data_IF_720393838940
#
_entry.id   IF_720393838940
#
_cell.length_a   1.000
_cell.length_b   1.000
_cell.length_c   1.000
_cell.angle_alpha   90.00
_cell.angle_beta   90.00
_cell.angle_gamma   90.00
#
_symmetry.space_group_name_H-M   'P 1'
#
loop_
_entity.id
_entity.type
_entity.pdbx_description
1 polymer ?
#
# COMPACT_ATOMS: atom_id res chain seq x y z
N UNK A 1 -2.03 -29.68 -13.82
CA UNK A 1 -2.55 -30.82 -13.23
C UNK A 1 -1.23 -31.64 -13.02
N UNK A 2 0.11 -30.98 -12.74
CA UNK A 2 1.05 -31.84 -12.24
C UNK A 2 1.77 -30.90 -11.19
N UNK A 3 1.22 -29.48 -10.87
CA UNK A 3 1.28 -28.95 -9.59
C UNK A 3 0.55 -29.46 -8.26
N UNK A 4 -0.68 -29.44 -9.01
CA UNK A 4 -2.16 -29.71 -7.43
C UNK A 4 -1.68 -31.26 -6.69
N UNK A 5 -0.87 -31.85 -7.13
CA UNK A 5 -0.57 -33.56 -6.95
C UNK A 5 0.17 -33.52 -5.37
N UNK A 6 1.10 -32.29 -5.40
CA UNK A 6 1.91 -32.33 -3.79
C UNK A 6 1.45 -30.48 -3.20
N UNK A 7 0.05 -30.69 -3.33
CA UNK A 7 -0.33 -29.58 -2.30
C UNK A 7 0.25 -29.88 -0.78
N UNK A 8 1.22 -29.16 -0.06
CA UNK A 8 0.78 -29.93 1.44
C UNK A 8 -0.23 -29.20 2.06
N UNK A 9 -0.18 -29.21 3.60
CA UNK A 9 -1.57 -29.06 4.28
C UNK A 9 -1.90 -27.46 4.24
N UNK A 10 -2.90 -27.07 4.07
CA UNK A 10 -3.61 -25.70 3.74
C UNK A 10 -2.66 -24.94 4.59
N UNK A 11 -2.37 -23.69 4.52
CA UNK A 11 -1.42 -22.80 5.30
C UNK A 11 -2.34 -21.64 6.01
N UNK A 12 -2.25 -22.61 7.50
CA UNK A 12 -3.55 -21.00 8.03
C UNK A 12 -2.65 -19.86 8.44
N UNK A 13 -3.06 -18.60 7.82
CA UNK A 13 -2.58 -17.10 7.69
C UNK A 13 -3.06 -16.62 9.08
N UNK A 14 -3.86 -16.79 9.86
CA UNK A 14 -4.07 -16.67 11.29
C UNK A 14 -3.49 -17.20 12.11
N UNK A 15 -2.85 -17.99 11.97
CA UNK A 15 -1.74 -18.53 13.07
C UNK A 15 -0.88 -17.78 13.38
N UNK A 16 -0.71 -16.79 14.58
CA UNK A 16 0.55 -16.35 14.84
C UNK A 16 1.59 -16.51 15.05
N UNK A 17 1.50 -17.83 15.41
CA UNK A 17 2.92 -18.87 15.44
C UNK A 17 3.73 -18.52 14.39
N UNK A 18 3.20 -18.87 12.87
CA UNK A 18 3.32 -18.73 11.54
C UNK A 18 3.72 -16.96 11.39
N UNK A 19 3.80 -15.95 11.89
CA UNK A 19 4.35 -14.96 11.97
C UNK A 19 5.27 -14.66 12.58
N UNK A 20 5.57 -15.76 13.73
CA UNK A 20 6.60 -15.36 14.87
C UNK A 20 7.48 -16.03 14.55
N UNK A 21 7.24 -17.01 13.65
CA UNK A 21 8.47 -17.81 12.86
C UNK A 21 8.44 -18.41 11.62
N UNK A 22 8.66 -17.62 10.61
CA UNK A 22 7.64 -18.09 9.03
C UNK A 22 8.92 -19.11 8.55
N UNK A 23 10.12 -18.87 8.99
CA UNK A 23 10.81 -20.49 9.06
C UNK A 23 10.96 -21.47 9.16
N UNK A 24 10.08 -21.79 10.44
CA UNK A 24 9.72 -22.93 10.82
C UNK A 24 8.43 -23.35 10.01
N UNK A 25 7.54 -22.34 10.17
CA UNK A 25 6.26 -23.42 8.85
C UNK A 25 6.48 -22.73 7.03
N UNK A 26 7.60 -22.25 6.82
CA UNK A 26 7.61 -22.18 5.83
C UNK A 26 9.03 -22.69 4.90
N UNK A 27 9.93 -23.13 6.05
CA UNK A 27 10.93 -23.73 5.42
C UNK A 27 11.19 -25.08 4.72
N UNK A 28 9.94 -26.34 5.03
CA UNK A 28 10.01 -27.20 4.16
C UNK A 28 9.67 -26.94 2.74
N UNK A 29 8.52 -25.50 2.30
CA UNK A 29 7.92 -25.25 1.61
C UNK A 29 9.05 -23.97 0.34
N UNK A 30 10.23 -23.72 0.89
CA UNK A 30 11.14 -23.41 0.40
C UNK A 30 12.11 -24.38 -0.83
N UNK A 31 11.57 -25.63 0.00
CA UNK A 31 12.19 -26.99 -1.06
C UNK A 31 12.03 -26.87 -2.45
N UNK A 32 12.89 -27.46 -3.50
CA UNK A 32 12.45 -27.46 -4.72
C UNK A 32 11.40 -28.25 -4.83
N UNK A 33 10.45 -29.14 -3.90
CA UNK A 33 9.46 -30.25 -3.77
C UNK A 33 8.52 -29.88 -4.01
N UNK A 34 8.11 -28.36 -3.49
CA UNK A 34 7.04 -28.09 -2.71
C UNK A 34 6.63 -26.68 -3.20
N UNK A 35 6.49 -26.02 -5.23
CA UNK A 35 6.65 -24.86 -5.70
C UNK A 35 5.02 -23.93 -4.81
N UNK A 36 4.06 -24.02 -4.68
CA UNK A 36 3.12 -23.68 -4.00
C UNK A 36 2.33 -24.24 -2.63
N UNK A 37 1.64 -23.97 -2.34
CA UNK A 37 1.07 -23.94 -0.90
C UNK A 37 -0.43 -23.42 -1.20
N UNK A 38 -1.33 -23.89 0.05
CA UNK A 38 -2.94 -23.75 -0.32
C UNK A 38 -3.24 -22.46 0.60
N UNK A 39 -3.43 -21.42 0.84
CA UNK A 39 -4.00 -21.37 2.02
C UNK A 39 -5.48 -21.65 2.62
N UNK A 40 -5.72 -21.54 3.68
CA UNK A 40 -6.58 -22.26 4.38
C UNK A 40 -8.08 -21.16 4.15
N UNK A 41 -9.11 -21.68 4.09
CA UNK A 41 -10.68 -20.84 3.99
C UNK A 41 -10.34 -19.88 2.93
N UNK A 42 -9.63 -19.70 2.12
CA UNK A 42 -9.76 -18.97 0.66
C UNK A 42 -9.80 -19.46 -0.31
N UNK A 43 -9.62 -20.43 -0.79
CA UNK A 43 -9.28 -21.45 -2.14
C UNK A 43 -7.82 -21.34 -2.39
N UNK A 44 -7.07 -19.55 -2.23
CA UNK A 44 -6.05 -18.84 -2.96
C UNK A 44 -4.50 -20.00 -2.73
N UNK A 45 -3.94 -19.50 -3.83
CA UNK A 45 -2.31 -20.61 -3.66
C UNK A 45 -1.33 -19.37 -3.50
N UNK A 46 -0.65 -19.85 -2.51
CA UNK A 46 0.81 -19.00 -2.27
C UNK A 46 2.15 -19.38 -2.99
N UNK A 47 2.81 -18.72 -3.66
CA UNK A 47 4.11 -19.21 -4.53
C UNK A 47 5.19 -19.17 -3.56
N UNK A 48 5.89 -19.76 -3.86
CA UNK A 48 7.57 -19.61 -2.50
C UNK A 48 8.56 -19.46 -3.38
N UNK A 49 8.89 -19.94 -4.36
CA UNK A 49 10.26 -20.09 -4.88
C UNK A 49 9.95 -18.42 -5.69
N UNK A 50 11.25 -17.99 -6.63
CA UNK A 50 11.39 -16.69 -6.34
C UNK A 50 11.31 -16.84 -8.23
N UNK A 51 11.50 -17.90 -8.56
CA UNK A 51 11.27 -18.14 -10.29
C UNK A 51 10.33 -18.04 -10.42
N UNK A 52 9.25 -19.04 -9.71
CA UNK A 52 7.61 -19.12 -10.03
C UNK A 52 6.68 -17.94 -9.50
N UNK A 53 6.83 -17.30 -8.61
CA UNK A 53 6.72 -15.80 -8.24
C UNK A 53 6.83 -14.83 -9.53
N UNK A 54 8.16 -14.67 -9.66
CA UNK A 54 8.69 -14.14 -10.88
C UNK A 54 8.09 -14.12 -11.68
N UNK A 55 7.70 -15.59 -12.97
CA UNK A 55 7.04 -15.92 -13.31
C UNK A 55 5.43 -15.40 -13.40
N UNK A 56 4.76 -16.10 -12.77
CA UNK A 56 3.42 -15.46 -11.74
C UNK A 56 3.24 -13.87 -12.16
N UNK A 57 3.97 -12.87 -11.54
CA UNK A 57 4.28 -11.72 -11.41
C UNK A 57 4.11 -10.94 -13.17
N UNK A 58 4.49 -12.22 -14.39
CA UNK A 58 4.72 -11.77 -15.64
C UNK A 58 3.54 -12.18 -16.60
N UNK A 59 3.04 -13.19 -15.97
CA UNK A 59 2.15 -13.89 -16.74
C UNK A 59 0.76 -13.17 -17.05
N UNK A 60 0.29 -12.76 -18.38
CA UNK A 60 -0.63 -11.92 -18.66
C UNK A 60 -1.97 -12.33 -18.47
N UNK A 61 -2.00 -14.13 -18.24
CA UNK A 61 -3.25 -14.58 -17.90
C UNK A 61 -4.16 -14.63 -16.59
N UNK A 62 -2.63 -13.76 -15.55
CA UNK A 62 -3.10 -13.50 -14.42
C UNK A 62 -3.73 -12.21 -13.77
N UNK A 63 -4.54 -11.67 -13.66
CA UNK A 63 -4.68 -10.63 -13.31
C UNK A 63 -4.75 -10.16 -11.83
N UNK A 64 -4.73 -8.69 -11.16
CA UNK A 64 -4.95 -8.38 -9.93
C UNK A 64 -6.58 -8.83 -9.88
N UNK A 65 -6.22 -9.31 -7.95
CA UNK A 65 -7.85 -9.18 -8.08
C UNK A 65 -8.65 -9.29 -7.37
N UNK A 66 -8.86 -7.29 -7.66
CA UNK A 66 -9.66 -6.35 -7.25
C UNK A 66 -11.09 -6.75 -6.04
N UNK A 67 -11.70 -6.38 -6.32
CA UNK A 67 -12.58 -6.30 -4.69
C UNK A 67 -13.46 -7.78 -4.98
N UNK A 68 -12.82 -8.32 -6.05
CA UNK A 68 -13.61 -10.11 -5.86
C UNK A 68 -13.08 -10.66 -4.45
N UNK A 69 -11.91 -10.50 -3.62
CA UNK A 69 -11.48 -11.42 -2.77
C UNK A 69 -12.52 -10.65 -1.41
N UNK A 70 -12.67 -9.40 -1.26
CA UNK A 70 -13.38 -8.31 -0.48
C UNK A 70 -14.98 -9.11 -0.50
N UNK A 71 -15.45 -9.11 -1.84
CA UNK A 71 -16.74 -10.07 -1.86
C UNK A 71 -16.74 -11.17 -1.26
N UNK A 72 -16.31 -11.83 -1.49
CA UNK A 72 -15.58 -13.23 -1.10
C UNK A 72 -15.98 -13.18 0.50
N UNK A 73 -15.50 -12.31 1.18
CA UNK A 73 -15.68 -12.36 2.71
C UNK A 73 -17.18 -11.43 2.90
N UNK A 74 -17.84 -10.80 2.04
CA UNK A 74 -18.91 -10.86 2.14
C UNK A 74 -18.85 -9.28 2.10
N UNK A 75 -17.57 -8.40 2.15
CA UNK A 75 -17.43 -7.00 1.98
C UNK A 75 -17.73 -6.54 0.37
N UNK A 76 -19.16 -5.88 0.19
CA UNK A 76 -19.30 -5.59 -0.98
C UNK A 76 -19.94 -4.09 -0.98
N UNK A 77 -19.71 -3.49 -0.49
CA UNK A 77 -19.45 -1.81 0.02
C UNK A 77 -19.03 -1.49 1.15
N UNK A 78 -19.26 0.28 1.11
CA UNK A 78 -18.06 0.98 2.49
C UNK A 78 -17.36 1.30 1.76
N UNK A 79 -16.39 2.79 2.10
CA UNK A 79 -15.87 3.50 1.56
C UNK A 79 -14.10 2.37 1.86
N UNK A 80 -13.96 1.26 2.44
CA UNK A 80 -12.75 0.88 2.30
C UNK A 80 -12.83 -0.35 0.71
N UNK A 81 -14.24 -0.68 0.56
CA UNK A 81 -14.29 -1.50 -0.80
C UNK A 81 -14.32 -0.05 -2.27
N UNK A 82 -14.65 0.66 -1.75
CA UNK A 82 -15.33 1.93 -2.61
C UNK A 82 -13.30 2.56 -3.31
N UNK A 83 -12.59 2.51 -2.48
CA UNK A 83 -11.68 3.11 -2.35
C UNK A 83 -10.45 2.11 -3.24
N UNK A 84 -11.15 0.54 -2.65
CA UNK A 84 -10.01 -0.06 -3.71
C UNK A 84 -10.40 -0.31 -5.05
N UNK A 85 -11.86 -0.33 -5.31
CA UNK A 85 -11.95 -0.15 -6.73
C UNK A 85 -11.42 0.83 -7.47
N UNK A 86 -10.78 1.67 -6.79
CA UNK A 86 -9.82 2.95 -7.47
C UNK A 86 -8.71 2.59 -7.51
N UNK A 87 -8.35 2.10 -6.76
CA UNK A 87 -6.91 1.70 -6.36
C UNK A 87 -6.31 1.13 -7.25
N UNK A 88 -5.20 1.98 -8.05
CA UNK A 88 -4.34 1.25 -9.05
C UNK A 88 -3.70 0.05 -9.24
N UNK A 89 -3.79 -0.55 -7.62
CA UNK A 89 -2.88 -1.78 -7.25
C UNK A 89 -4.01 -2.95 -7.40
N UNK A 90 -5.31 -2.62 -7.70
CA UNK A 90 -6.45 -3.77 -7.67
C UNK A 90 -7.16 -3.70 -9.06
N UNK A 91 -6.57 -3.11 -9.62
CA UNK A 91 -6.84 -2.97 -11.37
C UNK A 91 -6.10 -3.34 -12.24
N UNK A 92 -6.95 -3.84 -13.48
CA UNK A 92 -5.88 -4.55 -14.47
C UNK A 92 -5.66 -3.65 -15.76
N UNK A 93 -5.11 -3.57 -16.46
CA UNK A 93 -5.13 -2.95 -17.82
C UNK A 93 -6.75 -2.95 -18.48
N UNK A 94 -7.31 -2.26 -19.39
CA UNK A 94 -6.49 -0.66 -19.36
C UNK A 94 -5.97 0.78 -18.78
N UNK A 95 -6.89 0.13 -17.71
CA UNK A 95 -7.28 1.35 -16.40
C UNK A 95 -5.95 1.40 -16.02
N UNK A 96 -5.41 0.00 -15.23
CA UNK A 96 -4.53 0.01 -14.59
C UNK A 96 -3.14 1.16 -15.49
N UNK A 97 -2.83 0.47 -16.57
CA UNK A 97 -2.25 1.66 -17.63
C UNK A 97 -1.99 2.69 -17.81
N UNK A 98 -3.47 3.31 -17.87
CA UNK A 98 -3.82 4.80 -17.76
C UNK A 98 -2.96 5.99 -16.79
N UNK A 99 -3.92 4.89 -15.46
CA UNK A 99 -3.65 5.93 -14.45
C UNK A 99 -1.87 5.75 -13.88
N UNK A 100 -1.49 4.43 -14.35
CA UNK A 100 0.00 4.33 -14.13
C UNK A 100 0.95 5.39 -15.11
N UNK A 101 0.39 5.87 -16.48
CA UNK A 101 1.04 6.51 -17.09
C UNK A 101 1.14 8.13 -16.54
N UNK A 102 -0.03 8.01 -16.40
CA UNK A 102 -0.57 9.47 -15.59
C UNK A 102 0.24 9.82 -14.31
N UNK A 103 0.18 8.86 -13.37
CA UNK A 103 1.41 8.54 -12.28
C UNK A 103 2.90 9.04 -12.38
N UNK A 104 3.38 8.43 -13.28
CA UNK A 104 5.01 8.66 -13.77
C UNK A 104 5.13 9.90 -14.55
N UNK A 105 3.96 10.63 -14.96
CA UNK A 105 4.32 12.11 -15.44
C UNK A 105 4.79 12.87 -14.04
N UNK A 106 3.95 12.70 -12.58
CA UNK A 106 4.13 13.10 -11.47
C UNK A 106 5.40 12.58 -11.07
N UNK A 107 5.77 11.39 -11.14
CA UNK A 107 6.95 11.08 -10.86
C UNK A 107 8.48 11.04 -11.08
N UNK A 108 8.78 12.61 -11.42
CA UNK A 108 10.25 12.62 -12.01
C UNK A 108 11.39 12.10 -11.37
N UNK A 109 12.10 11.45 -12.01
CA UNK A 109 13.81 11.64 -11.74
C UNK A 109 14.08 12.84 -10.54
N UNK A 110 14.16 13.86 -11.48
CA UNK A 110 14.34 15.15 -10.53
C UNK A 110 14.05 15.02 -9.20
N UNK A 111 12.43 15.23 -9.34
CA UNK A 111 11.51 15.24 -7.39
C UNK A 111 12.39 14.08 -6.74
N UNK A 112 12.48 12.81 -7.35
CA UNK A 112 12.97 11.61 -6.45
C UNK A 112 14.51 12.25 -6.21
N UNK A 113 14.99 12.40 -6.71
CA UNK A 113 16.61 13.12 -6.28
C UNK A 113 16.50 14.45 -5.37
N UNK A 114 15.68 15.11 -5.11
CA UNK A 114 15.03 15.99 -4.94
C UNK A 114 14.74 15.85 -2.55
N UNK A 115 14.62 14.51 -2.77
CA UNK A 115 14.46 13.79 -1.71
C UNK A 115 15.45 13.39 -0.72
N UNK A 116 16.47 13.34 -1.38
CA UNK A 116 17.69 13.29 -0.73
C UNK A 116 18.15 13.65 0.36
N UNK A 117 18.58 15.04 0.63
CA UNK A 117 18.60 15.91 1.09
C UNK A 117 17.45 16.33 2.50
N UNK A 118 16.47 15.62 2.37
CA UNK A 118 15.15 15.57 2.92
C UNK A 118 15.36 14.37 3.82
N UNK A 119 15.53 13.66 2.83
CA UNK A 119 15.82 11.75 3.80
C UNK A 119 17.12 11.87 4.66
N UNK A 120 18.31 12.43 4.40
CA UNK A 120 19.19 12.55 5.56
C UNK A 120 19.00 13.32 6.58
N UNK A 121 18.30 14.78 6.58
CA UNK A 121 17.49 15.26 7.21
C UNK A 121 16.93 14.71 8.27
N UNK A 122 15.52 13.92 8.04
CA UNK A 122 14.51 13.53 8.60
C UNK A 122 15.48 11.87 9.57
N UNK A 123 16.08 11.68 8.59
CA UNK A 123 16.99 10.57 9.42
C UNK A 123 18.05 10.30 10.71
N UNK A 124 18.54 11.82 10.39
CA UNK A 124 19.41 12.58 11.60
C UNK A 124 18.85 12.57 12.56
N UNK A 125 17.59 13.31 12.09
CA UNK A 125 16.55 14.26 13.64
C UNK A 125 16.19 12.74 14.01
N UNK A 126 15.90 11.99 13.78
CA UNK A 126 15.11 10.68 14.28
C UNK A 126 16.05 9.96 15.28
N UNK A 127 17.34 9.90 14.98
CA UNK A 127 18.34 9.22 15.03
C UNK A 127 18.94 10.32 16.41
N UNK A 128 18.95 11.11 16.39
CA UNK A 128 19.26 12.11 17.28
C UNK A 128 18.29 12.18 18.65
N UNK A 129 16.63 11.97 18.07
CA UNK A 129 15.78 11.82 19.04
C UNK A 129 15.90 10.36 20.02
N UNK A 130 16.39 9.06 19.33
CA UNK A 130 16.50 8.14 20.00
C UNK A 130 17.69 8.00 20.68
N UNK A 131 19.03 8.62 20.89
CA UNK A 131 19.87 8.93 21.10
C UNK A 131 19.80 9.45 22.94
N UNK A 132 18.43 10.09 22.66
CA UNK A 132 18.28 10.75 24.23
C UNK A 132 17.46 9.83 25.29
N UNK A 133 17.53 8.54 23.99
CA UNK A 133 16.65 7.30 25.76
C UNK A 133 18.03 6.18 25.30
N UNK A 134 18.29 5.28 26.76
CA UNK A 134 18.91 4.19 26.84
C UNK A 134 18.46 2.94 26.10
N UNK A 135 17.07 2.69 25.74
CA UNK A 135 16.51 1.73 24.79
C UNK A 135 15.38 2.24 24.14
N UNK A 136 15.40 1.79 23.15
CA UNK A 136 14.21 2.32 21.79
C UNK A 136 13.44 0.96 21.41
N UNK A 137 12.18 1.52 20.99
CA UNK A 137 11.71 0.52 19.93
C UNK A 137 12.37 1.06 18.83
N UNK A 138 12.83 0.40 17.70
CA UNK A 138 13.46 0.52 16.65
C UNK A 138 12.22 0.97 15.57
N UNK A 139 11.36 0.06 15.56
CA UNK A 139 9.72 0.20 14.59
C UNK A 139 9.08 1.31 15.16
N UNK A 140 8.50 1.82 16.34
CA UNK A 140 8.08 3.13 16.85
C UNK A 140 9.08 4.31 16.34
N UNK A 141 10.34 4.08 16.88
CA UNK A 141 10.75 5.37 16.80
C UNK A 141 11.42 5.76 15.78
N UNK A 142 12.08 4.73 14.13
CA UNK A 142 12.15 5.16 12.89
C UNK A 142 11.96 4.66 11.78
N UNK A 143 11.47 3.35 12.01
CA UNK A 143 11.23 2.38 11.05
C UNK A 143 9.63 2.78 10.34
N UNK A 144 9.15 3.31 11.18
CA UNK A 144 7.57 4.08 10.91
C UNK A 144 7.19 5.76 10.72
N UNK A 145 8.61 5.93 11.39
CA UNK A 145 7.91 7.65 10.91
C UNK A 145 9.08 7.73 10.38
N UNK A 146 10.15 7.37 9.69
CA UNK A 146 10.69 7.88 8.52
C UNK A 146 10.55 8.12 7.10
N UNK A 147 9.64 6.57 6.77
CA UNK A 147 8.72 7.03 5.67
C UNK A 147 7.72 7.81 5.74
N UNK A 148 6.77 7.54 6.50
CA UNK A 148 5.94 8.45 6.65
C UNK A 148 6.41 10.06 6.35
N UNK A 149 7.41 10.52 7.13
CA UNK A 149 7.91 11.89 6.86
C UNK A 149 7.88 12.43 5.70
N UNK A 150 8.79 11.39 4.92
CA UNK A 150 9.23 11.66 3.77
C UNK A 150 7.82 11.39 2.37
N UNK A 151 6.93 10.43 2.61
CA UNK A 151 5.45 10.68 1.67
C UNK A 151 5.16 11.87 1.92
N UNK A 152 4.44 12.23 3.32
CA UNK A 152 3.75 13.58 4.06
C UNK A 152 4.58 14.69 3.07
N UNK A 153 5.67 14.94 3.03
CA UNK A 153 6.07 16.19 2.40
C UNK A 153 6.40 15.87 1.16
N UNK A 154 6.38 14.94 0.40
CA UNK A 154 6.20 14.93 -0.71
C UNK A 154 5.00 15.38 -1.60
N UNK A 155 3.68 14.72 -0.45
CA UNK A 155 2.49 15.59 -0.64
C UNK A 155 2.11 17.18 -0.64
N UNK A 156 3.33 17.42 0.50
CA UNK A 156 2.71 18.75 1.44
C UNK A 156 1.89 18.39 2.23
N UNK A 157 1.47 17.91 3.03
CA UNK A 157 1.30 17.33 4.35
C UNK A 157 1.67 18.10 5.19
N UNK A 158 1.50 19.26 6.20
CA UNK A 158 1.96 19.22 7.13
C UNK A 158 2.34 18.94 8.61
N UNK A 159 3.72 18.63 9.18
CA UNK A 159 4.02 18.07 10.39
C UNK A 159 2.99 17.55 11.43
N UNK A 160 2.41 19.04 11.57
CA UNK A 160 1.42 18.57 12.37
C UNK A 160 0.14 17.66 12.30
N UNK A 161 0.17 17.19 11.32
CA UNK A 161 -1.01 16.05 10.46
C UNK A 161 -0.06 14.51 10.49
N UNK A 162 1.03 14.49 10.93
CA UNK A 162 1.31 13.47 10.44
C UNK A 162 1.40 12.12 11.15
N UNK A 163 0.99 12.39 12.24
CA UNK A 163 0.48 11.34 13.45
C UNK A 163 -0.87 11.09 13.07
N UNK A 164 -1.71 11.98 12.73
CA UNK A 164 -3.22 11.73 12.24
C UNK A 164 -3.43 10.30 10.77
N UNK A 165 -2.21 10.58 10.12
CA UNK A 165 -1.75 10.35 8.64
C UNK A 165 -1.39 9.09 8.81
N UNK A 166 -0.68 8.53 10.07
CA UNK A 166 -0.19 7.45 10.51
C UNK A 166 -1.16 6.45 11.21
N UNK A 167 -2.35 7.08 11.47
CA UNK A 167 -3.07 6.35 12.70
C UNK A 167 -4.09 5.94 11.52
N UNK A 168 -4.92 6.81 10.75
CA UNK A 168 -5.79 5.88 9.12
C UNK A 168 -4.97 5.25 8.69
N UNK A 169 -3.55 5.07 8.20
CA UNK A 169 -2.99 4.00 7.29
C UNK A 169 -2.63 2.62 7.96
N UNK A 170 -2.83 2.88 9.40
CA UNK A 170 -2.75 1.49 9.93
C UNK A 170 -3.33 0.83 9.69
N UNK A 171 -5.13 1.75 10.34
CA UNK A 171 -6.22 0.89 10.11
C UNK A 171 -6.50 0.50 9.06
N UNK A 172 -6.12 1.39 7.68
CA UNK A 172 -6.17 0.71 6.39
C UNK A 172 -5.51 -0.68 6.33
N UNK A 173 -4.37 -0.46 6.39
CA UNK A 173 -3.13 -1.62 6.54
C UNK A 173 -3.38 -2.81 7.48
N UNK A 174 -4.31 -2.49 8.62
CA UNK A 174 -4.52 -4.02 9.22
C UNK A 174 -5.76 -4.39 8.45
N UNK A 175 -6.74 -4.02 7.82
CA UNK A 175 -8.32 -4.39 6.70
C UNK A 175 -7.18 -4.68 6.01
N UNK A 176 -6.12 -4.76 4.87
CA UNK A 176 -5.55 -5.32 3.68
C UNK A 176 -4.86 -6.38 4.40
N UNK A 177 -4.36 -6.45 5.21
CA UNK A 177 -3.34 -7.75 5.55
C UNK A 177 -4.15 -8.98 6.35
N UNK A 178 -4.61 -8.39 7.52
CA UNK A 178 -5.62 -9.44 8.27
C UNK A 178 -7.14 -9.51 8.35
N UNK A 179 -7.34 -8.97 7.35
CA UNK A 179 -9.28 -8.16 7.23
C UNK A 179 -10.39 -9.37 8.10
N UNK A 180 -10.60 -8.47 9.29
CA UNK A 180 -11.38 -8.68 10.02
C UNK A 180 -13.02 -7.76 10.47
N UNK A 181 -13.48 -8.02 10.42
CA UNK A 181 -15.16 -6.89 10.75
C UNK A 181 -14.42 -5.88 11.46
N UNK A 182 -14.25 -5.90 12.54
CA UNK A 182 -13.71 -4.57 13.05
C UNK A 182 -12.42 -3.94 12.62
N UNK A 183 -11.62 -4.64 11.72
CA UNK A 183 -10.24 -3.87 10.94
C UNK A 183 -11.13 -3.03 9.84
N UNK A 184 -12.17 -3.70 9.32
CA UNK A 184 -13.33 -3.15 8.01
C UNK A 184 -13.72 -1.96 8.82
N UNK A 185 -14.28 -1.88 9.88
CA UNK A 185 -14.87 -0.69 10.35
C UNK A 185 -13.81 0.29 10.61
N UNK A 186 -13.04 0.00 11.20
CA UNK A 186 -11.85 0.93 11.50
C UNK A 186 -11.31 1.53 10.26
N UNK A 187 -10.97 1.03 9.03
CA UNK A 187 -11.26 1.07 7.74
C UNK A 187 -11.42 2.09 7.06
N UNK A 188 -13.01 1.56 7.38
CA UNK A 188 -13.86 2.48 6.72
C UNK A 188 -14.44 3.85 7.45
N UNK A 189 -14.31 3.72 8.58
CA UNK A 189 -14.35 5.63 9.12
C UNK A 189 -12.85 6.07 8.67
N UNK A 190 -11.69 5.65 8.95
CA UNK A 190 -10.14 6.70 8.70
C UNK A 190 -10.63 6.96 7.23
N UNK A 191 -10.99 5.95 6.03
CA UNK A 191 -10.72 6.60 4.67
C UNK A 191 -11.86 7.73 4.72
N UNK A 192 -13.21 7.65 5.36
CA UNK A 192 -14.32 8.25 5.43
C UNK A 192 -13.42 9.96 5.54
N UNK A 193 -12.89 9.79 6.93
CA UNK A 193 -11.79 11.12 7.13
C UNK A 193 -10.64 11.21 6.09
N UNK A 194 -10.12 10.77 5.70
CA UNK A 194 -8.75 10.83 4.86
C UNK A 194 -9.10 11.04 3.24
N UNK A 195 -10.28 10.41 2.78
CA UNK A 195 -11.27 11.47 1.52
C UNK A 195 -11.67 12.97 1.77
N UNK A 196 -12.04 13.48 2.79
CA UNK A 196 -12.41 14.53 2.78
C UNK A 196 -11.11 15.41 3.19
N UNK A 197 -10.31 14.74 3.94
CA UNK A 197 -8.79 15.74 4.36
C UNK A 197 -8.21 15.99 2.69
N UNK A 198 -7.78 14.37 1.86
CA UNK A 198 -7.46 14.79 0.87
C UNK A 198 -8.40 15.51 -0.47
N UNK A 199 -9.25 15.67 -0.09
CA UNK A 199 -10.55 16.66 -0.75
C UNK A 199 -9.88 18.17 -0.86
N UNK A 200 -10.08 18.10 0.73
CA UNK A 200 -9.69 19.81 1.07
C UNK A 200 -8.01 20.10 0.39
N UNK A 201 -7.22 19.16 0.59
CA UNK A 201 -5.56 19.50 0.14
C UNK A 201 -5.53 19.37 -1.36
N UNK A 202 -6.38 19.05 -2.25
CA UNK A 202 -6.55 19.19 -3.47
C UNK A 202 -7.08 20.62 -3.62
N UNK A 203 -8.40 20.68 -3.22
CA UNK A 203 -9.06 22.22 -3.62
C UNK A 203 -7.83 23.55 -3.05
N UNK A 204 -7.07 22.90 -2.36
CA UNK A 204 -5.90 23.90 -1.71
C UNK A 204 -5.18 24.21 -3.11
N UNK A 205 -4.39 22.83 -3.12
CA UNK A 205 -3.81 22.80 -4.42
C UNK A 205 -3.99 23.46 -6.11
N UNK A 206 -5.03 22.99 -6.27
CA UNK A 206 -5.98 23.38 -7.32
C UNK A 206 -6.14 25.43 -7.17
N UNK A 207 -6.25 25.90 -6.22
CA UNK A 207 -6.13 27.45 -6.04
C UNK A 207 -5.00 27.92 -5.90
N UNK A 208 -3.42 26.93 -5.48
CA UNK A 208 -2.66 27.45 -4.99
C UNK A 208 -1.48 26.40 -5.17
N UNK A 209 -0.91 25.70 -6.98
CA UNK A 209 0.06 25.14 -6.80
C UNK A 209 0.99 25.59 -6.04
N UNK A 210 1.60 24.49 -5.82
CA UNK A 210 3.02 23.85 -5.35
C UNK A 210 4.09 23.52 -5.83
N UNK A 211 5.28 23.27 -5.97
CA UNK A 211 6.06 22.21 -6.20
C UNK A 211 6.34 20.74 -5.15
N UNK A 212 4.85 20.19 -5.62
CA UNK A 212 4.51 19.15 -4.82
C UNK A 212 3.90 18.18 -5.89
N UNK A 213 3.72 16.88 -4.99
CA UNK A 213 3.45 15.25 -6.09
C UNK A 213 1.63 16.11 -5.87
N UNK A 214 1.21 16.51 -5.00
CA UNK A 214 -0.47 16.73 -5.26
C UNK A 214 -0.43 17.41 -6.63
N UNK A 215 0.15 18.74 -6.41
CA UNK A 215 0.15 19.81 -7.71
C UNK A 215 -0.03 18.92 -8.88
N UNK A 216 1.89 18.18 -8.86
CA UNK A 216 2.00 17.11 -9.86
C UNK A 216 0.86 16.07 -10.36
N UNK A 217 0.33 15.66 -9.84
CA UNK A 217 -0.84 14.67 -10.32
C UNK A 217 -2.05 15.53 -10.64
N UNK A 218 -2.18 16.79 -9.82
CA UNK A 218 -3.41 17.55 -10.70
C UNK A 218 -3.28 17.86 -12.30
N UNK A 219 -2.18 18.16 -12.09
CA UNK A 219 -1.85 18.91 -13.97
C UNK A 219 -1.05 17.82 -14.70
N UNK A 220 -1.04 16.54 -13.97
CA UNK A 220 -0.46 15.16 -15.32
C UNK A 220 -1.52 14.89 -16.13
N UNK A 221 -1.05 15.09 -17.45
CA UNK A 221 -2.00 14.79 -18.75
C UNK A 221 -1.05 13.51 -19.62
N UNK A 222 -2.16 12.62 -20.11
CA UNK A 222 -1.62 11.94 -20.88
C UNK A 222 -2.75 11.63 -22.39
N UNK A 223 -2.29 11.72 -23.25
CA UNK A 223 -2.95 11.89 -24.30
C UNK A 223 -4.33 12.40 -24.14
N UNK A 224 -4.59 13.61 -23.83
CA UNK A 224 -5.70 14.44 -23.11
C UNK A 224 -6.34 13.96 -22.11
N UNK A 225 -5.80 12.79 -21.31
CA UNK A 225 -6.46 12.44 -20.49
C UNK A 225 -6.10 12.80 -19.07
N UNK A 226 -6.69 12.80 -17.85
CA UNK A 226 -6.25 13.14 -16.63
C UNK A 226 -6.80 12.61 -15.74
N UNK A 227 -6.22 12.44 -13.91
CA UNK A 227 -7.45 11.82 -13.28
C UNK A 227 -8.59 12.49 -13.01
N UNK A 228 -9.62 11.99 -12.88
CA UNK A 228 -10.48 12.78 -11.95
C UNK A 228 -10.84 12.41 -10.68
N UNK A 229 -11.36 13.53 -10.36
CA UNK A 229 -11.40 13.57 -8.36
C UNK A 229 -11.44 12.09 -7.88
N UNK A 230 -11.98 11.36 -7.78
CA UNK A 230 -12.06 9.88 -7.27
C UNK A 230 -10.66 9.33 -7.63
N UNK A 231 -10.09 9.01 -8.93
CA UNK A 231 -9.28 8.88 -8.94
C UNK A 231 -7.51 9.41 -7.90
N UNK A 232 -7.83 10.68 -8.48
CA UNK A 232 -6.38 11.32 -7.86
C UNK A 232 -6.91 11.20 -6.18
N UNK A 233 -8.02 11.08 -5.77
CA UNK A 233 -8.32 10.70 -4.44
C UNK A 233 -7.76 9.64 -3.48
N UNK A 234 -8.17 8.82 -4.45
CA UNK A 234 -7.87 7.30 -4.21
C UNK A 234 -6.43 7.22 -4.60
N UNK A 235 -5.37 7.59 -5.56
CA UNK A 235 -3.99 7.43 -5.66
C UNK A 235 -3.25 8.60 -4.31
N UNK A 236 -3.82 9.77 -4.18
CA UNK A 236 -3.35 10.47 -3.02
C UNK A 236 -3.33 9.71 -1.84
N UNK A 237 -4.26 8.58 -1.30
CA UNK A 237 -4.48 8.29 -0.14
C UNK A 237 -3.37 6.50 -0.33
N UNK A 238 -3.51 5.98 -1.54
CA UNK A 238 -2.41 5.02 -2.20
C UNK A 238 -0.97 5.23 -1.69
N UNK A 239 -0.65 6.32 -1.87
CA UNK A 239 0.73 6.34 -1.95
C UNK A 239 0.60 7.02 -0.25
N UNK A 240 0.01 7.65 0.43
CA UNK A 240 -0.07 7.22 1.47
C UNK A 240 0.15 6.02 2.53
N UNK A 241 -1.07 5.06 2.32
CA UNK A 241 -0.61 4.12 2.39
C UNK A 241 0.58 3.24 2.13
N UNK A 242 1.14 3.03 1.19
CA UNK A 242 2.53 2.40 0.62
C UNK A 242 3.36 3.28 0.59
N UNK A 243 3.64 4.26 1.25
CA UNK A 243 4.77 4.95 1.80
C UNK A 243 5.28 5.25 3.00
N UNK A 244 4.45 3.77 3.57
CA UNK A 244 5.31 3.63 4.92
C UNK A 244 5.00 2.42 5.71
#
# INVERSE_FOLDING_TARGET
EKIMQRVPSPVDMTDPELWRRPGAHFGDWFSEEIPAGQVQGTGSIMLFRHADVREALSDSRLGAMGTQALESMGWSGGPFVEWMRNNIVAMDPPAHTRLRALVNRAFTPRRVAELEPLARRVAHELVDEMLLSAEVDFHDAFAQRFPLHIICSMLAIPDIDHGQMQLWTEAINEATGLPSESAREAADSALAEMVEYVGSLVEKRRSSPGDDLVSGLIHAQEDGESLNDTELSAMVIQLLVAGH
#
